data_IF_520911525951
#
_entry.id   IF_520911525951
#
_cell.length_a   1.000
_cell.length_b   1.000
_cell.length_c   1.000
_cell.angle_alpha   90.00
_cell.angle_beta   90.00
_cell.angle_gamma   90.00
#
_symmetry.space_group_name_H-M   'P 1'
#
loop_
_entity.id
_entity.type
_entity.pdbx_description
1 polymer ?
#
# COMPACT_ATOMS: atom_id res chain seq x y z
N UNK A 1 -11.48 -8.96 38.67
CA UNK A 1 -12.16 -9.36 37.58
C UNK A 1 -10.81 -8.37 36.83
N UNK A 2 -10.15 -9.33 35.59
CA UNK A 2 -9.20 -8.99 35.04
C UNK A 2 -9.62 -8.55 33.90
N UNK A 3 -8.84 -7.07 33.97
CA UNK A 3 -8.98 -6.39 32.72
C UNK A 3 -8.80 -6.60 32.03
N UNK A 4 -10.04 -6.84 30.60
CA UNK A 4 -10.31 -6.92 29.15
C UNK A 4 -9.55 -5.55 28.54
N UNK A 5 -8.57 -5.93 28.57
CA UNK A 5 -7.48 -5.09 28.04
C UNK A 5 -7.46 -5.19 26.76
N UNK A 6 -8.28 -4.11 25.68
CA UNK A 6 -8.12 -3.52 24.12
C UNK A 6 -7.21 -4.42 23.35
N UNK A 7 -7.44 -5.34 23.05
CA UNK A 7 -5.95 -6.03 22.03
C UNK A 7 -6.46 -5.39 20.98
N UNK A 8 -5.32 -4.30 21.06
CA UNK A 8 -5.30 -3.42 19.24
C UNK A 8 -5.06 -4.49 17.96
N UNK A 9 -5.31 -4.07 17.13
CA UNK A 9 -6.04 -4.88 15.66
C UNK A 9 -4.49 -5.36 15.64
N UNK A 10 -2.89 -4.55 15.60
CA UNK A 10 -1.89 -5.38 15.74
C UNK A 10 -1.80 -6.14 16.53
N UNK A 11 -1.90 -6.59 17.77
CA UNK A 11 -2.05 -7.61 18.44
C UNK A 11 -2.82 -8.95 17.91
N UNK A 12 -3.63 -8.57 17.56
CA UNK A 12 -4.25 -9.76 16.55
C UNK A 12 -3.66 -10.57 15.56
N UNK A 13 -3.00 -9.64 14.73
CA UNK A 13 -2.48 -9.63 13.47
C UNK A 13 -1.48 -10.26 13.67
N UNK A 14 -0.47 -10.11 14.50
CA UNK A 14 0.51 -10.80 15.34
C UNK A 14 0.47 -12.09 15.82
N UNK A 15 -0.98 -12.15 16.35
CA UNK A 15 -1.36 -13.22 17.23
C UNK A 15 -1.43 -14.72 16.19
N UNK A 16 -2.58 -13.94 15.31
CA UNK A 16 -2.80 -14.84 14.18
C UNK A 16 -1.25 -15.14 12.87
N UNK A 17 -0.30 -14.24 12.69
CA UNK A 17 0.45 -14.50 12.06
C UNK A 17 1.26 -15.57 12.81
N UNK A 18 1.91 -15.63 14.43
CA UNK A 18 2.29 -16.33 15.19
C UNK A 18 1.42 -18.11 15.19
N UNK A 19 0.37 -17.86 15.64
CA UNK A 19 -0.37 -19.01 15.21
C UNK A 19 -0.01 -19.65 13.78
N UNK A 20 0.13 -18.88 12.74
CA UNK A 20 0.15 -19.86 11.13
C UNK A 20 1.84 -20.29 11.46
N UNK A 21 2.99 -19.49 11.94
CA UNK A 21 4.36 -19.74 12.06
C UNK A 21 4.04 -21.39 12.94
N UNK A 22 3.09 -21.19 13.76
CA UNK A 22 3.04 -22.63 14.82
C UNK A 22 2.92 -23.73 13.37
N UNK A 23 2.26 -23.26 12.63
CA UNK A 23 1.36 -24.63 11.59
C UNK A 23 2.65 -24.80 10.75
N UNK A 24 3.30 -24.39 10.58
CA UNK A 24 4.55 -24.20 9.38
C UNK A 24 5.91 -25.04 9.71
N UNK A 25 6.32 -25.45 9.15
CA UNK A 25 7.64 -26.59 9.78
C UNK A 25 8.60 -25.25 9.69
N UNK A 26 9.59 -25.54 11.30
CA UNK A 26 10.62 -24.54 11.44
C UNK A 26 12.08 -24.58 10.56
N UNK A 27 12.60 -23.29 10.10
CA UNK A 27 13.98 -23.58 9.54
C UNK A 27 13.31 -23.29 7.60
N UNK A 28 12.17 -23.52 7.21
CA UNK A 28 11.70 -23.47 5.90
C UNK A 28 11.64 -21.71 5.20
N UNK A 29 11.62 -21.41 4.63
CA UNK A 29 11.45 -19.97 3.99
C UNK A 29 9.86 -19.20 4.07
N UNK A 30 9.15 -20.40 4.12
CA UNK A 30 7.88 -19.38 4.53
C UNK A 30 7.91 -19.20 6.10
N UNK A 31 8.36 -20.49 7.28
CA UNK A 31 8.26 -20.08 8.47
C UNK A 31 9.41 -18.51 8.59
N UNK A 32 10.69 -18.26 7.90
CA UNK A 32 11.00 -16.92 7.82
C UNK A 32 10.62 -16.36 7.60
N UNK A 33 9.62 -15.92 6.65
CA UNK A 33 8.95 -14.56 6.27
C UNK A 33 7.61 -14.44 7.37
N UNK A 34 7.18 -15.01 7.89
CA UNK A 34 5.69 -15.43 8.79
C UNK A 34 6.81 -14.52 9.87
N UNK A 35 7.82 -14.90 10.41
CA UNK A 35 8.68 -14.76 11.40
C UNK A 35 9.21 -13.36 11.41
N UNK A 36 9.39 -12.35 9.97
CA UNK A 36 9.55 -11.31 9.81
C UNK A 36 8.26 -10.46 9.62
N UNK A 37 7.34 -10.97 9.26
CA UNK A 37 6.26 -10.32 8.77
C UNK A 37 5.71 -9.88 10.53
N UNK A 38 6.25 -11.17 11.46
CA UNK A 38 5.47 -10.26 13.00
C UNK A 38 6.30 -9.64 13.50
N UNK A 39 7.44 -8.86 13.41
CA UNK A 39 8.76 -8.26 13.57
C UNK A 39 8.80 -6.77 12.62
N UNK A 40 8.19 -7.39 11.78
CA UNK A 40 8.13 -5.81 10.26
C UNK A 40 8.42 -4.23 10.68
N UNK A 41 7.45 -3.93 11.83
CA UNK A 41 7.76 -2.55 12.31
C UNK A 41 8.52 -2.09 12.81
N UNK A 42 9.85 -2.99 13.29
CA UNK A 42 11.04 -2.70 13.82
C UNK A 42 12.14 -2.94 12.83
N UNK A 43 11.78 -3.63 11.84
CA UNK A 43 12.65 -4.11 10.24
C UNK A 43 12.25 -4.61 9.63
N UNK A 44 11.65 -3.58 8.68
CA UNK A 44 10.97 -3.51 7.67
C UNK A 44 11.84 -3.89 6.08
N UNK A 45 13.19 -3.75 6.31
CA UNK A 45 14.08 -4.13 5.07
C UNK A 45 14.68 -5.45 4.86
N UNK A 46 14.21 -6.37 6.34
CA UNK A 46 14.01 -7.81 6.14
C UNK A 46 12.73 -8.13 5.46
N UNK A 47 11.58 -8.01 6.04
CA UNK A 47 10.34 -8.45 5.23
C UNK A 47 10.23 -7.61 3.91
N UNK A 48 11.21 -6.77 3.61
CA UNK A 48 10.61 -6.07 1.75
C UNK A 48 12.13 -7.30 1.33
N UNK A 49 12.56 -7.56 1.63
CA UNK A 49 13.35 -8.67 1.24
C UNK A 49 12.86 -10.11 0.96
N UNK A 50 12.26 -10.74 2.18
CA UNK A 50 11.56 -11.65 2.02
C UNK A 50 10.29 -11.60 0.52
N UNK A 51 9.93 -10.27 0.74
CA UNK A 51 8.73 -10.39 0.06
C UNK A 51 9.37 -10.34 -1.32
N UNK A 52 10.38 -9.61 -1.52
CA UNK A 52 10.63 -9.58 -3.17
C UNK A 52 11.20 -11.21 -3.59
N UNK A 53 11.87 -11.83 -3.08
CA UNK A 53 11.94 -13.08 -3.46
C UNK A 53 10.29 -13.71 -3.45
N UNK A 54 9.37 -13.93 -2.37
CA UNK A 54 8.28 -14.57 -2.60
C UNK A 54 7.60 -14.21 -3.92
N UNK A 55 7.81 -13.13 -4.30
CA UNK A 55 6.51 -12.35 -5.54
C UNK A 55 7.52 -12.70 -6.75
N UNK A 56 9.12 -12.77 -6.94
CA UNK A 56 9.84 -12.70 -7.74
C UNK A 56 10.20 -14.62 -8.14
N UNK A 57 10.04 -15.26 -7.36
CA UNK A 57 9.86 -16.92 -7.10
C UNK A 57 8.77 -17.17 -7.22
N UNK A 58 7.71 -17.00 -7.04
CA UNK A 58 6.08 -16.90 -7.28
C UNK A 58 5.44 -18.39 -5.98
N UNK A 59 6.74 -18.06 -4.96
CA UNK A 59 6.76 -19.11 -3.15
C UNK A 59 4.88 -19.22 -2.81
N UNK A 60 4.58 -18.09 -3.29
CA UNK A 60 2.77 -17.66 -2.87
C UNK A 60 2.35 -19.47 -3.42
N UNK A 61 2.34 -19.82 -4.26
CA UNK A 61 1.61 -20.60 -5.06
C UNK A 61 1.69 -22.10 -4.58
N UNK A 62 3.16 -22.02 -4.74
CA UNK A 62 3.44 -23.38 -3.44
C UNK A 62 3.34 -23.50 -2.02
N UNK A 63 2.56 -22.42 -1.92
CA UNK A 63 1.87 -21.60 -0.85
C UNK A 63 0.30 -22.34 -0.63
N UNK A 64 -0.38 -22.00 -2.11
CA UNK A 64 -1.79 -22.78 -2.12
C UNK A 64 -2.19 -21.61 -1.72
N UNK A 65 -1.95 -20.07 -2.44
CA UNK A 65 -2.41 -18.73 -2.73
C UNK A 65 -2.35 -18.61 -4.14
N UNK A 66 -3.84 -17.72 -4.88
CA UNK A 66 -3.61 -17.32 -5.94
C UNK A 66 -3.00 -16.34 -6.55
N UNK A 67 -2.68 -15.56 -5.50
CA UNK A 67 -1.68 -14.34 -5.99
C UNK A 67 -0.83 -14.11 -4.87
N UNK A 68 0.21 -13.08 -5.37
CA UNK A 68 1.02 -12.51 -3.95
C UNK A 68 0.33 -11.73 -2.80
N UNK A 69 -0.26 -10.75 -3.35
CA UNK A 69 -1.44 -9.97 -2.61
C UNK A 69 -2.63 -11.08 -1.72
N UNK A 70 -3.44 -11.91 -2.12
CA UNK A 70 -4.20 -13.02 -1.67
C UNK A 70 -3.34 -13.51 -0.47
N UNK A 71 -1.83 -13.87 -0.44
CA UNK A 71 -1.16 -14.62 0.45
C UNK A 71 -0.95 -13.20 1.46
N UNK A 72 -0.44 -11.91 1.28
CA UNK A 72 0.34 -11.15 2.14
C UNK A 72 -1.15 -10.89 3.10
N UNK A 73 -2.04 -10.29 2.13
CA UNK A 73 -3.59 -10.31 2.67
C UNK A 73 -4.18 -11.24 3.53
N UNK A 74 -3.79 -12.15 3.30
CA UNK A 74 -4.13 -13.85 3.98
C UNK A 74 -3.68 -14.33 5.17
N UNK A 75 -2.15 -15.04 4.67
CA UNK A 75 -1.14 -14.68 5.74
C UNK A 75 -0.83 -14.31 7.10
N UNK A 76 -0.35 -12.92 6.18
CA UNK A 76 0.83 -11.80 6.60
C UNK A 76 -0.25 -11.02 7.31
N UNK A 77 -1.52 -10.74 6.79
CA UNK A 77 -2.09 -9.77 7.09
C UNK A 77 -1.81 -8.23 6.58
N UNK A 78 -1.17 -8.47 5.97
CA UNK A 78 -0.63 -7.20 5.32
C UNK A 78 -1.33 -6.55 4.01
N UNK A 79 -1.89 -5.44 4.28
CA UNK A 79 -2.26 -4.99 2.84
C UNK A 79 -1.65 -5.05 1.55
N UNK A 80 -2.86 -5.17 0.34
CA UNK A 80 -1.80 -5.01 -0.73
C UNK A 80 -0.74 -3.96 -0.99
N UNK A 81 -1.28 -2.33 -0.69
CA UNK A 81 -0.87 -1.34 -0.79
C UNK A 81 0.57 -1.51 -0.18
N UNK A 82 0.71 -1.49 1.24
CA UNK A 82 1.72 -2.02 2.02
C UNK A 82 2.94 -2.74 1.22
N UNK A 83 2.60 -4.14 1.07
CA UNK A 83 2.93 -4.96 0.19
C UNK A 83 3.80 -4.78 -0.93
N UNK A 84 3.20 -4.10 -2.00
CA UNK A 84 4.21 -3.19 -2.70
C UNK A 84 5.12 -1.98 -2.82
N UNK A 85 4.00 -1.16 -1.43
CA UNK A 85 5.85 -0.36 -1.28
C UNK A 85 6.69 -0.72 -0.80
N UNK A 86 6.79 -1.63 0.31
CA UNK A 86 7.72 -2.65 0.84
C UNK A 86 8.67 -3.54 -0.33
N UNK A 87 8.24 -4.15 -1.24
CA UNK A 87 8.98 -5.05 -2.13
C UNK A 87 9.67 -3.70 -3.04
N UNK A 88 8.94 -2.54 -3.34
CA UNK A 88 9.56 -1.44 -4.30
C UNK A 88 10.28 -0.68 -3.62
N UNK A 89 10.19 -0.62 -2.00
CA UNK A 89 11.71 0.25 -1.55
C UNK A 89 12.78 -0.48 -1.64
N UNK A 90 12.50 -2.25 -0.99
CA UNK A 90 13.71 -3.01 -1.00
C UNK A 90 13.99 -3.18 -2.33
N UNK A 91 13.44 -3.24 -3.09
CA UNK A 91 14.08 -3.44 -5.47
C UNK A 91 14.75 -1.93 -5.67
N UNK A 92 14.37 -1.02 -4.56
CA UNK A 92 14.85 -0.19 -4.96
C UNK A 92 16.71 0.33 -3.78
N UNK A 93 16.80 -0.22 -2.59
CA UNK A 93 17.81 -0.73 -1.99
C UNK A 93 18.71 -1.57 -3.18
N UNK A 94 18.40 -2.62 -3.66
CA UNK A 94 19.43 -3.56 -4.53
C UNK A 94 19.53 -3.23 -5.86
N UNK A 95 18.72 -2.12 -6.44
CA UNK A 95 19.50 -1.01 -7.37
C UNK A 95 20.64 -0.46 -7.16
N UNK A 96 20.93 0.24 -6.35
CA UNK A 96 21.24 1.35 -5.48
C UNK A 96 22.65 1.01 -4.70
N UNK A 97 22.64 0.25 -3.82
CA UNK A 97 23.48 -0.05 -2.65
C UNK A 97 24.28 -1.35 -3.33
N UNK A 98 25.25 -1.28 -2.86
CA UNK A 98 26.25 -2.66 -2.86
C UNK A 98 25.66 -3.80 -2.99
N UNK A 99 25.85 -4.95 -3.17
CA UNK A 99 25.18 -6.68 -2.25
C UNK A 99 26.03 -6.67 -1.10
N UNK A 100 26.81 -6.37 -0.69
CA UNK A 100 27.71 -6.30 0.52
C UNK A 100 27.13 -5.40 1.59
N UNK A 101 26.48 -4.33 1.75
CA UNK A 101 25.85 -3.73 2.35
C UNK A 101 24.48 -4.15 2.28
N UNK A 102 23.88 -4.97 1.93
CA UNK A 102 22.46 -5.83 1.92
C UNK A 102 22.37 -7.12 2.35
N UNK A 103 23.26 -7.54 2.28
CA UNK A 103 24.06 -9.12 2.87
C UNK A 103 24.46 -8.73 4.15
N UNK A 104 25.01 -7.79 4.83
CA UNK A 104 25.77 -7.68 6.02
C UNK A 104 24.31 -8.00 7.27
N UNK A 105 24.77 -8.36 8.02
CA UNK A 105 23.85 -9.23 9.17
C UNK A 105 23.29 -7.99 9.86
N UNK A 106 23.90 -7.00 10.17
CA UNK A 106 23.36 -6.09 10.37
C UNK A 106 22.19 -5.07 9.95
N UNK A 107 22.58 -5.31 8.69
CA UNK A 107 21.82 -4.25 7.82
C UNK A 107 19.95 -4.43 8.37
N UNK A 108 19.28 -5.19 8.20
CA UNK A 108 17.87 -4.89 9.07
C UNK A 108 17.57 -3.87 9.87
N UNK A 109 18.66 -3.69 10.77
CA UNK A 109 18.84 -2.45 12.07
C UNK A 109 19.30 -1.08 11.09
N UNK A 110 20.41 -1.63 10.58
CA UNK A 110 21.07 -0.25 9.88
C UNK A 110 20.47 0.34 8.64
N UNK A 111 19.48 0.13 8.08
CA UNK A 111 19.00 0.00 6.68
C UNK A 111 17.85 1.70 7.42
N UNK A 112 18.19 2.33 6.09
CA UNK A 112 17.58 3.68 6.73
C UNK A 112 15.88 3.61 6.68
N UNK A 113 15.21 4.80 7.14
CA UNK A 113 13.88 4.39 7.25
C UNK A 113 12.99 4.60 5.97
N UNK A 114 11.89 3.78 6.69
CA UNK A 114 11.12 3.01 4.97
C UNK A 114 10.45 4.54 4.85
N UNK A 115 10.07 5.62 5.53
CA UNK A 115 9.13 6.32 4.42
C UNK A 115 9.95 7.38 3.49
N UNK A 116 11.40 7.23 4.31
CA UNK A 116 12.92 8.23 3.22
C UNK A 116 12.69 7.49 2.48
N UNK A 117 13.16 5.71 2.43
CA UNK A 117 12.81 5.20 1.12
C UNK A 117 12.00 5.12 0.28
N UNK A 118 10.80 4.66 0.49
CA UNK A 118 9.60 5.30 -0.13
C UNK A 118 9.26 6.15 -1.11
N UNK A 119 9.74 7.40 -0.31
CA UNK A 119 9.94 8.85 -1.25
C UNK A 119 10.58 8.82 -2.49
N UNK A 120 11.79 7.81 -2.38
CA UNK A 120 12.82 7.81 -3.04
C UNK A 120 12.49 7.32 -3.98
N UNK A 121 12.06 5.55 -4.04
CA UNK A 121 12.01 4.40 -4.76
C UNK A 121 10.75 5.01 -5.65
N UNK A 122 9.95 5.72 -5.36
CA UNK A 122 8.52 6.26 -5.57
C UNK A 122 8.96 7.60 -6.68
N UNK A 123 10.06 8.57 -6.60
CA UNK A 123 10.17 9.26 -7.25
C UNK A 123 11.26 9.04 -8.88
N UNK A 124 12.12 7.86 -8.38
CA UNK A 124 12.68 6.89 -9.32
C UNK A 124 11.86 6.18 -10.24
N UNK A 125 10.55 5.27 -9.77
CA UNK A 125 9.53 4.93 -10.50
C UNK A 125 8.95 6.50 -11.42
N UNK A 126 9.19 7.25 -10.97
CA UNK A 126 8.44 8.38 -11.75
C UNK A 126 9.43 9.05 -12.81
N UNK A 127 10.84 8.84 -12.76
CA UNK A 127 12.14 9.06 -13.42
C UNK A 127 12.13 10.76 -12.94
N UNK A 128 11.87 10.95 -11.59
CA UNK A 128 12.28 11.93 -10.96
C UNK A 128 13.70 12.17 -10.59
N UNK A 129 14.29 11.38 -10.05
CA UNK A 129 15.12 10.60 -9.28
C UNK A 129 16.18 9.50 -10.19
N UNK A 130 17.40 10.48 -10.44
CA UNK A 130 18.73 9.92 -11.00
C UNK A 130 19.52 9.02 -10.38
N UNK A 131 20.43 8.35 -10.58
CA UNK A 131 21.17 7.63 -10.07
C UNK A 131 22.02 8.74 -9.51
N UNK A 132 22.69 9.48 -9.88
CA UNK A 132 23.69 10.14 -9.59
C UNK A 132 23.64 11.25 -8.61
N UNK A 133 21.84 11.71 -8.52
CA UNK A 133 21.36 12.36 -7.40
C UNK A 133 20.87 11.26 -6.12
N UNK A 134 20.82 10.41 -6.12
CA UNK A 134 20.87 9.26 -5.68
C UNK A 134 22.07 9.31 -4.72
N UNK A 135 23.22 9.07 -5.47
CA UNK A 135 24.46 9.27 -4.78
C UNK A 135 24.62 10.11 -4.04
N UNK A 136 24.37 11.27 -4.45
CA UNK A 136 24.58 12.71 -3.73
C UNK A 136 23.67 12.78 -2.65
N UNK A 137 23.14 11.91 -2.11
CA UNK A 137 21.81 11.98 -1.38
C UNK A 137 22.12 10.79 -0.10
N UNK A 138 22.92 9.40 -0.92
CA UNK A 138 23.07 8.28 0.16
C UNK A 138 23.61 8.89 1.60
N UNK A 139 24.98 9.75 1.51
CA UNK A 139 25.37 9.78 3.13
C UNK A 139 24.40 10.32 4.02
N UNK A 140 23.29 11.45 3.31
CA UNK A 140 22.44 11.69 4.11
C UNK A 140 21.17 10.71 4.84
N UNK A 141 21.07 9.97 3.56
CA UNK A 141 19.53 8.91 3.89
C UNK A 141 20.16 7.58 4.91
N UNK A 142 21.85 7.21 4.87
CA UNK A 142 22.27 6.54 5.69
C UNK A 142 22.61 7.14 6.81
N UNK A 143 23.00 8.07 7.33
CA UNK A 143 22.97 8.98 8.72
C UNK A 143 21.75 8.49 9.71
N UNK A 144 22.57 7.80 11.17
CA UNK A 144 21.85 7.91 11.64
C UNK A 144 21.17 9.38 13.01
N UNK A 145 21.79 10.00 12.43
CA UNK A 145 22.25 11.25 13.41
C UNK A 145 20.70 12.71 12.88
N UNK A 146 20.44 12.50 10.68
CA UNK A 146 19.35 12.72 10.40
C UNK A 146 17.97 12.42 11.17
N UNK A 147 17.27 12.95 11.37
CA UNK A 147 15.25 12.95 11.76
C UNK A 147 14.77 12.51 10.48
N UNK A 148 14.21 11.01 10.25
CA UNK A 148 13.63 10.69 9.02
C UNK A 148 12.18 11.36 8.74
N UNK A 149 11.59 11.37 9.74
CA UNK A 149 10.19 12.81 9.14
C UNK A 149 11.07 14.04 8.34
N UNK A 150 12.02 14.25 8.37
CA UNK A 150 12.79 16.01 8.49
C UNK A 150 13.09 15.52 6.84
N UNK A 151 13.94 14.28 6.76
CA UNK A 151 14.58 13.64 5.50
C UNK A 151 13.25 13.22 3.97
N UNK A 152 12.14 12.82 4.63
CA UNK A 152 11.03 12.75 4.17
C UNK A 152 10.38 13.78 3.98
N UNK A 153 10.04 14.86 4.20
CA UNK A 153 9.97 15.92 4.02
C UNK A 153 10.79 17.26 2.80
N UNK A 154 11.89 16.49 3.13
CA UNK A 154 13.06 17.67 2.18
C UNK A 154 12.78 16.74 0.81
N UNK A 155 13.04 15.60 0.83
CA UNK A 155 12.50 14.61 -0.53
C UNK A 155 11.18 14.97 -1.05
N UNK A 156 9.86 15.04 -0.09
CA UNK A 156 8.82 15.16 -1.00
C UNK A 156 8.49 16.25 -1.60
N UNK A 157 9.33 17.52 -1.00
CA UNK A 157 9.07 18.81 -1.91
C UNK A 157 10.21 19.05 -2.68
N UNK A 158 11.29 18.57 -2.81
CA UNK A 158 12.07 17.84 -4.12
C UNK A 158 11.82 16.96 -5.36
N UNK A 159 10.85 16.46 -5.01
CA UNK A 159 10.61 15.13 -5.61
C UNK A 159 9.01 15.09 -5.46
N UNK A 160 8.26 16.32 -5.81
CA UNK A 160 7.08 16.10 -6.01
C UNK A 160 5.98 15.00 -6.81
N UNK A 161 5.13 14.75 -5.99
CA UNK A 161 4.24 13.96 -6.95
C UNK A 161 3.15 14.29 -7.96
N UNK A 162 3.51 14.46 -9.17
CA UNK A 162 2.48 14.98 -9.99
C UNK A 162 1.10 15.14 -9.22
N UNK A 163 0.29 15.87 -9.47
CA UNK A 163 -1.63 16.09 -9.18
C UNK A 163 -2.06 14.48 -9.68
N UNK A 164 -3.15 14.07 -8.97
CA UNK A 164 -3.67 12.79 -9.65
C UNK A 164 -4.33 13.23 -10.83
N UNK A 165 -4.07 13.09 -12.28
CA UNK A 165 -5.09 12.92 -13.07
C UNK A 165 -6.56 13.16 -12.77
N UNK A 166 -7.26 13.81 -13.36
CA UNK A 166 -8.09 14.23 -12.93
C UNK A 166 -9.17 12.79 -13.34
N UNK A 167 -10.49 12.05 -12.97
CA UNK A 167 -11.07 11.06 -13.12
C UNK A 167 -11.67 11.54 -14.27
N UNK A 168 -11.16 10.09 -15.41
CA UNK A 168 -12.32 9.96 -16.79
C UNK A 168 -13.84 11.41 -16.77
N UNK A 169 -14.07 11.81 -17.85
CA UNK A 169 -14.95 12.57 -17.43
C UNK A 169 -16.62 11.45 -17.19
N UNK A 170 -16.43 10.09 -18.19
CA UNK A 170 -17.29 9.46 -17.98
C UNK A 170 -17.15 9.03 -16.22
N UNK A 171 -16.49 8.65 -15.40
CA UNK A 171 -16.56 8.21 -14.49
C UNK A 171 -16.76 9.23 -13.14
N UNK A 172 -16.42 10.65 -13.81
CA UNK A 172 -17.32 11.50 -12.61
C UNK A 172 -18.69 12.06 -13.21
N UNK A 173 -19.19 12.07 -14.53
CA UNK A 173 -20.74 11.62 -14.40
C UNK A 173 -21.39 10.42 -13.84
N UNK A 174 -20.67 9.06 -14.28
CA UNK A 174 -21.53 7.67 -13.73
C UNK A 174 -21.17 8.19 -11.93
N UNK A 175 -20.56 9.09 -11.36
CA UNK A 175 -20.67 9.46 -9.78
C UNK A 175 -21.85 10.19 -9.46
N UNK A 176 -22.23 11.29 -10.14
CA UNK A 176 -23.10 12.22 -10.40
C UNK A 176 -24.36 11.49 -10.85
N UNK A 177 -24.41 10.79 -11.72
CA UNK A 177 -26.15 9.54 -11.90
C UNK A 177 -26.43 8.90 -10.36
N UNK A 178 -25.00 8.03 -9.97
CA UNK A 178 -25.31 6.88 -8.91
C UNK A 178 -25.73 8.37 -7.36
N UNK A 179 -25.11 9.27 -7.07
CA UNK A 179 -25.41 10.56 -6.26
C UNK A 179 -27.23 10.92 -6.65
N UNK A 180 -27.69 11.01 -7.81
CA UNK A 180 -29.14 11.38 -7.59
C UNK A 180 -29.51 9.87 -7.98
N UNK A 181 -29.09 8.93 -7.90
CA UNK A 181 -30.12 7.68 -7.61
C UNK A 181 -30.12 7.62 -6.37
N UNK A 182 -29.09 7.81 -5.64
CA UNK A 182 -29.37 7.69 -4.22
C UNK A 182 -30.20 8.74 -3.48
N UNK A 183 -30.15 10.06 -3.89
CA UNK A 183 -31.00 11.07 -3.83
C UNK A 183 -32.50 10.51 -3.97
N UNK A 184 -32.76 10.04 -5.29
CA UNK A 184 -34.17 9.50 -5.23
C UNK A 184 -34.79 8.51 -4.60
N UNK A 185 -33.91 7.96 -4.26
CA UNK A 185 -33.42 6.62 -3.06
C UNK A 185 -34.57 7.58 -1.82
N UNK A 186 -33.43 8.00 -1.22
CA UNK A 186 -33.77 9.05 -0.28
C UNK A 186 -35.39 9.73 -0.12
N UNK A 187 -35.64 10.54 -1.60
CA UNK A 187 -36.37 11.32 -1.38
C UNK A 187 -38.27 10.16 -1.58
N UNK A 188 -37.95 9.32 -2.20
CA UNK A 188 -39.25 8.29 -2.23
C UNK A 188 -39.61 7.47 -1.51
N UNK A 189 -38.80 7.99 -0.33
CA UNK A 189 -38.87 7.44 1.24
C UNK A 189 -39.57 8.18 1.97
N UNK A 190 -39.37 9.53 1.47
CA UNK A 190 -39.91 10.52 2.69
C UNK A 190 -41.68 10.88 2.12
N UNK A 191 -42.28 10.73 3.52
CA UNK A 191 -43.77 11.10 3.69
C UNK A 191 -44.16 12.69 3.09
N UNK A 192 -42.89 13.66 3.53
CA UNK A 192 -43.46 14.28 3.49
C UNK A 192 -42.68 15.38 1.68
N UNK A 193 -42.38 14.45 1.11
CA UNK A 193 -41.75 14.68 -0.08
C UNK A 193 -42.69 14.19 -1.46
N UNK A 194 -43.40 15.16 -1.89
CA UNK A 194 -44.12 15.02 -3.39
C UNK A 194 -43.44 13.74 -4.31
N UNK A 195 -44.15 13.24 -4.81
CA UNK A 195 -43.36 11.53 -5.50
C UNK A 195 -42.79 12.72 -6.50
N UNK A 196 -43.83 13.17 -6.95
CA UNK A 196 -42.79 13.91 -8.31
C UNK A 196 -41.40 14.67 -8.31
N UNK A 197 -41.00 15.03 -7.10
CA UNK A 197 -39.80 15.84 -6.90
C UNK A 197 -38.80 14.42 -7.03
N UNK A 198 -39.39 13.36 -6.21
CA UNK A 198 -38.30 12.70 -6.05
C UNK A 198 -38.41 11.54 -7.96
N UNK A 199 -39.35 11.42 -8.19
CA UNK A 199 -38.99 11.59 -10.16
C UNK A 199 -38.49 11.91 -10.74
N UNK A 200 -38.48 13.59 -10.40
CA UNK A 200 -37.67 14.33 -11.31
C UNK A 200 -35.84 14.13 -10.65
N UNK A 201 -35.78 13.64 -9.68
CA UNK A 201 -34.35 13.27 -9.18
C UNK A 201 -34.00 11.68 -9.75
N UNK A 202 -35.30 10.91 -10.11
CA UNK A 202 -34.40 9.95 -10.45
C UNK A 202 -34.57 10.13 -12.24
N UNK A 203 -35.51 10.61 -13.11
CA UNK A 203 -34.96 11.09 -14.35
C UNK A 203 -33.56 11.92 -14.61
N UNK A 204 -33.25 12.93 -13.39
CA UNK A 204 -32.12 13.12 -13.53
C UNK A 204 -30.81 12.00 -13.53
N UNK A 205 -31.37 11.02 -12.57
CA UNK A 205 -30.01 9.96 -12.71
C UNK A 205 -30.10 9.39 -14.03
N UNK A 206 -31.08 9.05 -15.14
CA UNK A 206 -30.88 8.41 -16.20
C UNK A 206 -30.39 9.40 -16.80
N UNK A 207 -30.52 10.58 -16.90
CA UNK A 207 -30.08 11.31 -18.09
C UNK A 207 -28.43 11.49 -17.89
N UNK A 208 -28.38 11.46 -16.47
CA UNK A 208 -26.91 11.43 -15.90
C UNK A 208 -26.16 10.06 -16.44
N UNK A 209 -26.98 8.88 -16.23
CA UNK A 209 -26.12 7.43 -16.52
C UNK A 209 -26.01 7.83 -18.67
N UNK A 210 -26.94 7.98 -19.19
CA UNK A 210 -27.26 7.61 -20.69
C UNK A 210 -25.94 9.11 -21.60
N UNK A 211 -25.71 10.16 -20.74
CA UNK A 211 -24.59 11.15 -21.17
C UNK A 211 -23.63 10.07 -20.38
N UNK A 212 -23.17 9.27 -19.16
CA UNK A 212 -21.98 8.92 -19.10
C UNK A 212 -21.46 7.68 -20.14
N UNK A 213 -22.62 7.38 -20.68
CA UNK A 213 -22.35 6.38 -21.72
C UNK A 213 -21.90 6.86 -22.98
N UNK A 214 -22.90 8.05 -23.21
CA UNK A 214 -22.23 8.09 -24.55
C UNK A 214 -20.69 9.49 -24.13
N UNK A 215 -20.21 9.44 -23.13
CA UNK A 215 -18.66 10.07 -23.02
C UNK A 215 -17.58 9.65 -23.65
N UNK A 216 -16.91 9.40 -24.82
CA UNK A 216 -15.35 9.10 -25.16
C UNK A 216 -14.85 9.70 -24.12
N UNK A 217 -14.22 8.78 -23.49
CA UNK A 217 -13.27 9.01 -22.48
C UNK A 217 -12.04 9.31 -23.48
N UNK A 218 -11.03 10.42 -23.46
CA UNK A 218 -10.12 10.99 -24.32
C UNK A 218 -8.60 10.76 -23.90
#
# INVERSE_FOLDING_TARGET
MPDTVGMSAASVAETEIAKKALSVPPGTFRHTVLTAAKRFKSTWAELGKLLVQVRDEAKFEEWGYPSFETYCLKELHIKKQTALKLTRSFSFLTKHEPEEELTAQEFPQRAPAFEVIEVLADAEERGQLSPTEYKSLRDSIWSPEKNPAELKKEFAERFPRPPPEPPPESAQVRKLAQMARKLASELSGSRRIPNAVAERAAALAEDLEDIASGVTDA
#
